data_IF_283767861738
#
_entry.id   IF_283767861738
#
_cell.length_a   1.000
_cell.length_b   1.000
_cell.length_c   1.000
_cell.angle_alpha   90.00
_cell.angle_beta   90.00
_cell.angle_gamma   90.00
#
_symmetry.space_group_name_H-M   'P 1'
#
loop_
_entity.id
_entity.type
_entity.pdbx_description
1 polymer ?
#
# COMPACT_ATOMS: atom_id res chain seq x y z
N UNK A 1 47.76 -25.74 22.34
CA UNK A 1 46.79 -26.00 22.11
C UNK A 1 45.26 -24.86 21.69
N UNK A 2 45.34 -24.07 20.89
CA UNK A 2 45.07 -25.20 19.43
C UNK A 2 44.31 -25.71 19.03
N UNK A 3 43.19 -25.62 17.70
CA UNK A 3 42.45 -26.18 16.94
C UNK A 3 40.94 -25.46 17.42
N UNK A 4 40.77 -24.54 16.53
CA UNK A 4 40.80 -24.56 15.01
C UNK A 4 39.40 -24.27 14.07
N UNK A 5 39.38 -23.36 13.35
CA UNK A 5 38.98 -23.11 12.18
C UNK A 5 38.23 -23.96 11.38
N UNK A 6 37.61 -24.80 10.82
CA UNK A 6 37.56 -25.77 9.61
C UNK A 6 37.19 -24.85 8.97
N UNK A 7 37.52 -24.61 7.90
CA UNK A 7 37.34 -24.21 6.05
C UNK A 7 37.23 -25.67 5.59
N UNK A 8 36.71 -25.02 4.38
CA UNK A 8 36.26 -25.51 2.76
C UNK A 8 35.41 -26.90 2.44
N UNK A 9 34.85 -26.92 0.98
CA UNK A 9 34.62 -25.74 0.21
C UNK A 9 33.43 -26.03 -0.59
N UNK A 10 33.23 -24.96 -1.36
CA UNK A 10 32.36 -24.72 -3.59
C UNK A 10 31.72 -25.32 -3.77
N UNK A 11 31.23 -24.94 -4.81
CA UNK A 11 30.17 -24.81 -5.70
C UNK A 11 29.38 -25.86 -5.94
N UNK A 12 28.36 -25.57 -6.63
CA UNK A 12 28.11 -25.12 -8.20
C UNK A 12 26.60 -24.46 -8.42
N UNK A 13 26.04 -23.64 -9.21
CA UNK A 13 25.16 -23.33 -10.09
C UNK A 13 23.14 -23.77 -10.27
N UNK A 14 22.69 -22.42 -10.21
CA UNK A 14 22.05 -22.14 -11.23
C UNK A 14 21.61 -20.34 -10.98
N UNK A 15 22.27 -19.55 -11.00
CA UNK A 15 21.99 -18.82 -12.88
C UNK A 15 20.36 -18.51 -12.94
N UNK A 16 19.83 -17.59 -12.93
CA UNK A 16 19.02 -16.57 -13.46
C UNK A 16 18.73 -15.13 -13.44
N UNK A 17 19.45 -14.80 -14.01
CA UNK A 17 20.14 -13.57 -14.25
C UNK A 17 18.84 -12.50 -15.04
N UNK A 18 18.30 -12.36 -14.57
CA UNK A 18 17.06 -10.71 -15.19
C UNK A 18 18.11 -9.56 -15.36
N UNK A 19 18.62 -9.84 -16.58
CA UNK A 19 19.48 -8.86 -17.41
C UNK A 19 18.77 -7.33 -17.65
N UNK A 20 18.21 -6.07 -16.63
CA UNK A 20 17.94 -4.85 -16.96
C UNK A 20 18.68 -3.91 -17.68
N UNK A 21 17.91 -3.33 -18.58
CA UNK A 21 19.43 -2.39 -19.22
C UNK A 21 19.09 -1.09 -18.37
N UNK A 22 20.09 -0.71 -18.35
CA UNK A 22 20.72 0.73 -17.95
C UNK A 22 20.02 1.69 -18.33
N UNK A 23 19.33 2.32 -17.45
CA UNK A 23 19.27 4.11 -17.81
C UNK A 23 18.08 4.25 -16.55
N UNK A 24 18.85 5.13 -16.07
CA UNK A 24 17.80 6.45 -15.22
C UNK A 24 17.40 5.56 -13.85
N UNK A 25 18.12 5.42 -12.95
CA UNK A 25 18.19 5.15 -10.96
C UNK A 25 19.17 4.96 -10.64
N UNK A 26 19.49 6.41 -10.51
CA UNK A 26 20.99 7.05 -9.79
C UNK A 26 20.56 8.20 -9.42
N UNK A 27 19.17 8.66 -8.45
CA UNK A 27 19.20 9.97 -7.98
C UNK A 27 18.04 9.83 -7.16
N UNK A 28 17.42 8.36 -6.64
CA UNK A 28 16.75 7.93 -5.19
C UNK A 28 17.56 7.35 -3.95
N UNK A 29 18.72 7.13 -4.45
CA UNK A 29 19.74 6.32 -3.46
C UNK A 29 20.59 7.29 -2.13
N UNK A 30 20.54 8.53 -3.01
CA UNK A 30 21.34 9.36 -1.97
C UNK A 30 21.00 10.71 -1.12
N UNK A 31 19.20 10.52 -1.27
CA UNK A 31 18.56 11.50 -0.53
C UNK A 31 18.38 10.52 1.23
N UNK A 32 18.69 9.15 1.29
CA UNK A 32 18.71 8.35 2.39
C UNK A 32 19.41 8.32 3.48
N UNK A 33 20.95 9.43 3.12
CA UNK A 33 22.09 9.54 3.60
C UNK A 33 22.18 11.11 4.46
N UNK A 34 21.40 12.13 4.17
CA UNK A 34 21.42 13.14 4.24
C UNK A 34 21.14 13.87 5.28
N UNK A 35 20.22 13.19 6.65
CA UNK A 35 19.62 13.95 7.63
C UNK A 35 19.92 13.31 8.89
N UNK A 36 21.50 13.37 9.15
CA UNK A 36 22.43 13.19 10.19
C UNK A 36 23.23 14.39 10.66
N UNK A 37 23.10 14.86 11.85
CA UNK A 37 23.72 15.87 12.62
C UNK A 37 22.75 17.39 12.68
N UNK A 38 22.40 18.37 13.25
CA UNK A 38 22.71 17.96 14.75
C UNK A 38 21.81 18.54 15.44
N UNK A 39 20.81 18.30 16.49
CA UNK A 39 20.71 18.79 17.59
C UNK A 39 19.55 17.76 18.45
N UNK A 40 19.77 17.74 19.82
CA UNK A 40 18.71 17.50 20.60
C UNK A 40 18.83 15.48 21.01
N UNK A 41 19.36 15.66 22.60
CA UNK A 41 19.39 14.27 23.01
C UNK A 41 18.09 13.44 22.94
N UNK A 42 17.60 13.56 22.15
CA UNK A 42 16.04 12.31 21.98
C UNK A 42 16.06 11.53 21.28
N UNK A 43 16.74 10.58 20.50
CA UNK A 43 17.25 9.89 19.19
C UNK A 43 17.40 8.87 19.67
N UNK A 44 17.30 8.27 20.74
CA UNK A 44 17.52 6.60 21.19
C UNK A 44 16.21 5.82 21.01
N UNK A 45 14.87 6.16 20.82
CA UNK A 45 13.96 5.72 20.85
C UNK A 45 13.18 5.14 19.40
N UNK A 46 13.59 5.85 18.32
CA UNK A 46 12.86 5.26 17.40
C UNK A 46 13.86 4.74 16.08
N UNK A 47 14.79 3.94 16.27
CA UNK A 47 15.28 2.77 15.98
C UNK A 47 14.37 1.67 15.09
N UNK A 48 14.15 1.21 13.40
CA UNK A 48 13.41 0.33 13.15
C UNK A 48 13.84 -0.75 14.68
N UNK A 49 12.87 -1.43 15.45
CA UNK A 49 13.39 -2.70 15.97
C UNK A 49 13.27 -3.48 14.83
N UNK A 50 14.71 -4.37 14.76
CA UNK A 50 14.54 -5.70 14.74
C UNK A 50 13.47 -6.42 15.39
N UNK A 51 12.92 -7.02 14.47
CA UNK A 51 11.99 -8.53 14.86
C UNK A 51 12.91 -9.62 15.53
N UNK A 52 12.37 -9.85 16.97
CA UNK A 52 12.93 -10.53 17.72
C UNK A 52 11.63 -11.90 17.85
N UNK A 53 12.09 -12.87 18.40
CA UNK A 53 11.28 -13.98 19.18
C UNK A 53 11.08 -13.47 20.32
N UNK A 54 9.97 -14.02 21.25
CA UNK A 54 8.82 -13.58 21.93
C UNK A 54 8.08 -14.86 22.88
N UNK A 55 7.97 -14.45 24.17
CA UNK A 55 7.29 -15.42 25.16
C UNK A 55 6.12 -14.94 25.68
N UNK A 56 4.89 -15.12 24.90
CA UNK A 56 4.06 -14.62 25.31
C UNK A 56 3.29 -15.51 26.72
N UNK A 57 2.86 -14.59 27.60
CA UNK A 57 2.95 -15.49 29.17
C UNK A 57 1.18 -15.29 29.38
N UNK A 58 0.75 -16.69 29.81
CA UNK A 58 -0.86 -16.78 29.95
C UNK A 58 -1.03 -16.81 31.67
N UNK A 59 -1.70 -15.98 32.17
CA UNK A 59 -1.96 -16.38 34.07
C UNK A 59 -1.18 -15.69 34.54
N UNK A 60 0.40 -15.41 34.31
CA UNK A 60 1.53 -14.15 34.62
C UNK A 60 1.42 -12.77 34.45
N UNK A 61 0.88 -12.09 34.86
CA UNK A 61 0.58 -10.77 35.04
C UNK A 61 2.32 -10.11 34.93
N UNK A 62 2.44 -10.63 35.89
CA UNK A 62 4.20 -9.80 36.37
C UNK A 62 5.59 -10.45 35.60
N UNK A 63 5.32 -11.16 34.39
CA UNK A 63 6.41 -11.73 33.72
C UNK A 63 6.07 -11.15 32.51
N UNK A 64 5.49 -9.59 32.17
CA UNK A 64 5.03 -9.16 31.24
C UNK A 64 6.35 -7.99 30.76
N UNK A 65 7.41 -8.62 30.51
CA UNK A 65 8.51 -7.49 30.49
C UNK A 65 8.97 -6.83 29.02
N UNK A 66 7.97 -7.60 28.04
CA UNK A 66 8.07 -7.08 26.58
C UNK A 66 7.13 -5.93 26.24
N UNK A 67 7.66 -4.99 25.67
CA UNK A 67 6.52 -3.94 25.16
C UNK A 67 6.23 -4.27 23.69
N UNK A 68 5.25 -4.30 23.57
CA UNK A 68 4.61 -4.47 22.45
C UNK A 68 4.16 -3.52 21.02
N UNK A 69 3.97 -3.51 19.80
CA UNK A 69 3.64 -2.15 18.73
C UNK A 69 2.05 -2.50 19.68
N UNK A 70 1.25 -1.07 19.73
CA UNK A 70 -0.42 -1.14 19.44
C UNK A 70 -1.06 -1.70 18.53
N UNK A 71 -2.10 -2.37 18.48
CA UNK A 71 -3.05 -2.64 17.02
C UNK A 71 -3.32 -1.36 16.24
N UNK A 72 -2.52 -0.74 15.81
CA UNK A 72 -2.98 0.26 14.94
C UNK A 72 -2.32 0.24 13.34
N UNK A 73 -4.02 -0.07 13.06
CA UNK A 73 -3.27 0.02 10.91
C UNK A 73 -3.15 1.77 10.56
N UNK A 74 -1.91 2.01 10.16
CA UNK A 74 -2.18 3.61 9.45
C UNK A 74 -1.66 3.37 8.26
N UNK A 75 -2.01 3.72 7.12
CA UNK A 75 -1.85 3.74 5.73
C UNK A 75 -1.35 5.28 5.18
N UNK A 76 -1.24 6.03 6.30
CA UNK A 76 -1.06 7.30 5.82
C UNK A 76 -0.01 7.67 5.17
N UNK A 77 0.40 8.29 4.13
CA UNK A 77 2.02 8.83 3.91
C UNK A 77 2.65 9.78 4.91
N UNK A 78 1.98 11.05 5.27
CA UNK A 78 2.50 11.89 5.46
C UNK A 78 1.94 11.99 7.21
N UNK A 79 2.56 12.41 8.09
CA UNK A 79 2.21 13.03 9.50
C UNK A 79 1.92 14.46 9.33
N UNK A 80 1.22 14.98 10.01
CA UNK A 80 0.53 16.52 10.25
C UNK A 80 1.70 17.52 9.97
N UNK A 81 2.84 17.30 10.66
CA UNK A 81 4.05 18.36 10.39
C UNK A 81 4.85 17.97 9.22
N UNK A 82 4.93 16.60 8.68
CA UNK A 82 5.75 15.96 7.62
C UNK A 82 4.78 16.67 6.34
N UNK A 83 3.77 16.67 6.19
CA UNK A 83 2.83 16.86 5.32
C UNK A 83 3.05 17.86 4.26
N UNK A 84 3.06 19.28 4.74
CA UNK A 84 3.77 20.22 3.73
C UNK A 84 5.04 20.23 3.36
N UNK A 85 5.56 19.72 3.98
CA UNK A 85 7.38 19.84 3.60
C UNK A 85 7.63 18.70 2.52
N UNK A 86 6.75 17.43 3.32
CA UNK A 86 6.79 16.44 2.41
C UNK A 86 6.17 16.74 0.55
N UNK A 87 5.04 16.89 0.52
CA UNK A 87 4.31 17.49 -0.40
C UNK A 87 5.07 18.51 -1.32
N UNK A 88 5.55 19.67 -0.69
CA UNK A 88 6.58 20.63 -1.49
C UNK A 88 7.48 19.74 -2.05
N UNK A 89 7.91 18.99 -1.37
CA UNK A 89 9.63 17.97 -1.85
C UNK A 89 8.98 17.34 -3.08
N UNK A 90 8.10 16.61 -2.80
CA UNK A 90 7.57 15.97 -4.05
C UNK A 90 6.92 16.68 -4.92
N UNK A 91 6.11 17.73 -5.12
CA UNK A 91 5.90 18.71 -6.19
C UNK A 91 7.54 19.47 -6.85
N UNK A 92 8.29 19.89 -6.00
CA UNK A 92 9.35 20.41 -6.66
C UNK A 92 10.58 19.33 -7.43
N UNK A 93 10.44 18.01 -6.68
CA UNK A 93 11.29 17.09 -8.04
C UNK A 93 11.55 17.60 -8.93
N UNK A 94 10.19 17.78 -9.81
CA UNK A 94 10.08 17.60 -11.36
C UNK A 94 10.61 19.10 -11.69
N UNK A 95 11.37 19.00 -12.73
CA UNK A 95 11.78 19.90 -13.34
C UNK A 95 10.57 21.07 -13.67
N UNK A 96 9.23 20.62 -14.05
CA UNK A 96 8.38 21.71 -14.23
C UNK A 96 8.24 22.41 -13.81
N UNK A 97 7.81 21.98 -12.11
CA UNK A 97 7.48 22.42 -10.98
C UNK A 97 8.96 23.77 -11.09
N UNK A 98 9.85 23.14 -10.68
CA UNK A 98 11.03 23.92 -10.47
C UNK A 98 11.34 25.08 -11.37
N UNK A 99 11.20 24.92 -12.13
CA UNK A 99 11.19 25.59 -13.55
C UNK A 99 10.76 26.89 -13.44
N UNK A 100 9.34 26.81 -12.75
CA UNK A 100 7.92 28.27 -12.75
C UNK A 100 8.75 28.67 -11.01
N UNK A 101 9.04 27.77 -10.14
CA UNK A 101 9.69 28.35 -8.71
C UNK A 101 10.64 29.27 -9.43
N UNK A 102 11.91 28.70 -10.01
CA UNK A 102 13.25 29.48 -10.66
C UNK A 102 12.87 31.22 -11.27
N UNK A 103 11.44 31.17 -12.26
CA UNK A 103 11.38 31.78 -13.24
C UNK A 103 10.85 32.53 -11.77
N UNK A 104 9.58 32.68 -10.46
CA UNK A 104 9.53 33.11 -9.99
C UNK A 104 10.32 34.06 -8.68
N UNK A 105 11.36 33.35 -8.64
CA UNK A 105 12.85 34.15 -7.86
C UNK A 105 13.34 35.15 -8.92
N UNK A 106 13.60 34.54 -9.91
CA UNK A 106 14.31 35.35 -10.57
C UNK A 106 13.68 37.02 -10.98
N UNK A 107 12.48 36.85 -10.81
CA UNK A 107 11.88 38.43 -10.64
C UNK A 107 12.01 39.31 -9.43
N UNK A 108 12.37 38.65 -8.26
CA UNK A 108 13.06 39.29 -7.34
C UNK A 108 14.36 40.15 -7.62
N UNK A 109 15.19 39.77 -8.28
CA UNK A 109 16.34 41.04 -9.27
C UNK A 109 15.88 41.93 -9.97
N UNK A 110 16.07 43.30 -9.75
CA UNK A 110 15.43 44.29 -9.93
C UNK A 110 15.86 44.54 -11.39
N UNK A 111 17.19 44.11 -11.53
CA UNK A 111 18.01 44.31 -13.39
C UNK A 111 17.45 43.31 -13.94
N UNK A 112 16.59 42.19 -14.24
CA UNK A 112 16.25 41.29 -14.45
C UNK A 112 14.40 40.97 -14.64
N UNK A 113 14.14 41.97 -13.68
CA UNK A 113 12.28 41.91 -13.77
C UNK A 113 11.84 42.79 -15.06
N UNK A 114 10.87 41.60 -15.50
CA UNK A 114 9.76 41.97 -16.81
C UNK A 114 8.66 42.61 -15.97
N UNK A 115 7.97 42.49 -15.22
CA UNK A 115 7.07 43.21 -14.73
C UNK A 115 6.94 42.48 -13.26
N UNK A 116 5.40 43.05 -12.70
CA UNK A 116 5.54 42.85 -11.26
C UNK A 116 5.16 41.40 -10.22
N UNK A 117 5.80 41.52 -9.23
CA UNK A 117 6.14 40.23 -8.58
C UNK A 117 5.11 39.33 -8.62
N UNK A 118 4.10 40.05 -8.19
CA UNK A 118 2.33 39.30 -7.87
C UNK A 118 1.87 38.40 -9.51
N UNK A 119 2.52 39.07 -10.51
CA UNK A 119 1.92 37.99 -11.77
C UNK A 119 3.02 36.81 -11.83
N UNK A 120 3.39 36.39 -11.06
CA UNK A 120 4.38 35.43 -11.48
C UNK A 120 4.51 34.47 -10.22
N UNK A 121 4.24 34.83 -8.55
CA UNK A 121 3.96 34.39 -7.63
C UNK A 121 1.81 33.79 -7.29
N UNK A 122 1.31 34.78 -7.93
CA UNK A 122 0.10 34.37 -7.78
C UNK A 122 -0.50 32.98 -8.41
N UNK A 123 -0.22 32.74 -9.60
CA UNK A 123 -0.49 31.81 -10.68
C UNK A 123 0.15 30.30 -10.34
N UNK A 124 1.79 30.32 -9.58
CA UNK A 124 2.65 29.62 -8.69
C UNK A 124 1.89 29.17 -7.83
N UNK A 125 1.48 29.99 -6.32
CA UNK A 125 1.17 29.87 -5.48
C UNK A 125 -0.46 29.10 -5.53
N UNK A 126 -1.26 29.69 -6.42
CA UNK A 126 -2.92 28.94 -7.05
C UNK A 126 -2.19 27.28 -7.05
N UNK A 127 -1.66 26.96 -8.05
CA UNK A 127 -1.50 25.53 -8.58
C UNK A 127 -0.62 24.95 -7.46
N UNK A 128 -0.15 25.29 -6.45
CA UNK A 128 0.30 24.85 -5.66
C UNK A 128 -0.32 24.72 -4.46
N UNK A 129 -1.32 25.53 -3.94
CA UNK A 129 -2.39 25.59 -2.84
C UNK A 129 -3.22 24.43 -3.79
N UNK A 130 -4.00 24.53 -5.08
CA UNK A 130 -4.83 23.32 -5.53
C UNK A 130 -4.17 21.46 -5.03
N UNK A 131 -3.17 21.77 -5.46
CA UNK A 131 -2.45 20.49 -5.14
C UNK A 131 -2.38 20.17 -3.41
N UNK A 132 -1.89 20.72 -2.84
CA UNK A 132 -1.79 20.84 -1.60
C UNK A 132 -3.38 20.29 -1.43
N UNK A 133 -4.32 21.10 -1.43
CA UNK A 133 -5.50 20.79 -0.78
C UNK A 133 -5.68 19.40 -1.16
N UNK A 134 -5.70 19.06 -2.55
CA UNK A 134 -6.41 17.80 -3.34
C UNK A 134 -5.42 16.79 -1.90
N UNK A 135 -3.50 16.66 -2.45
CA UNK A 135 -3.76 15.84 -1.34
C UNK A 135 -3.94 15.75 0.10
N UNK A 136 -4.43 16.56 0.43
CA UNK A 136 -4.66 16.50 1.99
C UNK A 136 -6.24 16.28 1.95
N UNK A 137 -6.95 16.30 1.18
CA UNK A 137 -7.97 15.53 0.90
C UNK A 137 -8.29 14.04 1.13
N UNK A 138 -7.47 13.65 -0.23
CA UNK A 138 -6.50 11.86 0.08
C UNK A 138 -6.50 11.42 1.67
N UNK A 139 -5.58 12.15 1.96
CA UNK A 139 -5.13 12.15 3.17
C UNK A 139 -6.23 11.71 4.23
N UNK A 140 -6.71 13.02 4.60
CA UNK A 140 -7.63 13.00 5.02
C UNK A 140 -8.76 11.72 5.25
N UNK A 141 -9.57 11.59 3.79
CA UNK A 141 -9.95 10.00 3.60
C UNK A 141 -9.62 8.90 3.83
N UNK A 142 -7.83 8.54 3.65
CA UNK A 142 -7.57 7.58 4.00
C UNK A 142 -7.49 7.46 5.60
N UNK A 143 -7.05 8.40 6.40
CA UNK A 143 -8.02 8.75 8.25
C UNK A 143 -9.05 8.07 8.09
N UNK A 144 -10.06 8.49 7.47
CA UNK A 144 -11.02 8.34 7.82
C UNK A 144 -12.00 7.05 8.09
N UNK A 145 -11.23 5.87 7.06
CA UNK A 145 -11.09 4.81 6.70
C UNK A 145 -10.18 3.83 7.70
N UNK A 146 -8.95 4.29 7.57
CA UNK A 146 -8.23 3.77 8.63
C UNK A 146 -8.98 3.87 10.16
N UNK A 147 -9.48 4.93 10.73
CA UNK A 147 -9.77 5.41 11.78
C UNK A 147 -11.34 4.20 12.47
N UNK A 148 -12.20 4.21 11.13
CA UNK A 148 -12.94 2.92 10.87
C UNK A 148 -12.37 1.52 11.12
N UNK A 149 -11.59 1.02 10.85
CA UNK A 149 -11.16 -0.38 10.71
C UNK A 149 -10.27 -0.25 12.19
N UNK A 150 -9.81 0.90 12.82
CA UNK A 150 -8.79 0.74 14.44
C UNK A 150 -10.12 0.73 15.12
N UNK A 151 -11.28 1.14 14.54
CA UNK A 151 -12.44 1.60 15.96
C UNK A 151 -13.40 -0.16 15.92
N UNK A 152 -12.94 -1.11 15.06
CA UNK A 152 -13.64 -1.95 15.52
C UNK A 152 -13.44 -3.02 17.11
N UNK A 153 -14.55 -3.21 17.58
CA UNK A 153 -14.56 -3.23 18.54
C UNK A 153 -14.77 -5.33 18.70
N UNK A 154 -13.84 -5.41 19.30
CA UNK A 154 -13.61 -6.97 19.90
C UNK A 154 -13.68 -7.53 21.39
N UNK A 155 -14.08 -8.62 21.19
CA UNK A 155 -14.32 -9.53 22.68
C UNK A 155 -13.04 -9.61 23.45
N UNK A 156 -13.20 -9.13 24.38
CA UNK A 156 -11.90 -9.75 25.37
C UNK A 156 -12.24 -10.16 25.92
N UNK A 157 -11.18 -11.58 26.83
CA UNK A 157 -11.57 -12.24 28.16
C UNK A 157 -10.87 -11.51 29.48
N UNK A 158 -11.92 -10.84 30.23
CA UNK A 158 -11.13 -10.24 31.15
C UNK A 158 -11.31 -11.30 32.29
N UNK A 159 -10.19 -10.68 33.06
CA UNK A 159 -10.08 -11.50 34.76
C UNK A 159 -11.21 -12.56 35.16
N UNK A 160 -12.67 -11.88 35.32
CA UNK A 160 -14.13 -12.08 35.41
C UNK A 160 -14.43 -12.99 34.84
N UNK A 161 -13.70 -13.50 33.69
CA UNK A 161 -14.60 -14.41 32.73
C UNK A 161 -15.82 -13.74 31.96
N UNK A 162 -15.85 -12.45 31.99
CA UNK A 162 -16.64 -12.02 30.84
C UNK A 162 -16.34 -11.07 29.53
N UNK A 163 -16.55 -11.40 28.43
CA UNK A 163 -16.15 -11.14 27.34
C UNK A 163 -16.67 -9.17 27.95
N UNK A 164 -15.91 -8.29 27.57
CA UNK A 164 -15.36 -6.89 27.15
C UNK A 164 -15.40 -6.84 26.35
N UNK A 165 -16.13 -5.62 25.54
CA UNK A 165 -15.84 -5.10 24.31
C UNK A 165 -14.68 -4.19 24.60
N UNK A 166 -13.68 -4.24 23.87
CA UNK A 166 -12.52 -3.14 23.85
C UNK A 166 -11.45 -3.26 22.31
N UNK A 167 -10.78 -2.29 22.34
CA UNK A 167 -9.59 -2.36 21.00
C UNK A 167 -8.60 -3.22 21.47
N UNK A 168 -8.45 -4.67 20.74
CA UNK A 168 -7.57 -4.99 20.80
C UNK A 168 -6.23 -4.85 21.15
N UNK A 169 -5.48 -4.95 22.42
CA UNK A 169 -4.30 -4.79 22.78
C UNK A 169 -3.43 -5.41 22.74
N UNK A 170 -2.04 -5.74 22.56
CA UNK A 170 -1.33 -6.41 22.87
C UNK A 170 -1.05 -7.21 24.23
N UNK A 171 -1.52 -6.12 24.68
CA UNK A 171 -1.35 -6.29 26.52
C UNK A 171 -2.92 -6.98 26.94
N UNK A 172 -3.59 -8.03 25.88
CA UNK A 172 -4.12 -8.80 26.07
C UNK A 172 -4.05 -10.12 25.84
N UNK A 173 -4.18 -11.19 26.95
CA UNK A 173 -3.29 -12.59 26.75
C UNK A 173 -4.23 -13.51 26.08
N UNK A 174 -5.71 -12.92 26.16
CA UNK A 174 -6.55 -13.78 25.38
C UNK A 174 -7.75 -13.06 24.54
N UNK A 175 -7.83 -12.89 24.10
CA UNK A 175 -8.77 -12.58 22.80
C UNK A 175 -10.50 -13.42 22.45
N UNK A 176 -11.21 -12.69 22.56
CA UNK A 176 -12.78 -13.49 21.95
C UNK A 176 -13.03 -13.37 20.97
N UNK A 177 -12.86 -14.19 19.63
CA UNK A 177 -13.66 -13.61 18.54
C UNK A 177 -14.80 -14.68 18.32
N UNK A 178 -16.16 -13.90 17.96
CA UNK A 178 -17.29 -14.43 17.30
C UNK A 178 -17.16 -14.98 16.12
N UNK A 179 -18.18 -16.24 15.61
CA UNK A 179 -18.41 -16.47 14.05
C UNK A 179 -18.91 -15.07 13.46
N UNK A 180 -18.23 -15.43 12.15
CA UNK A 180 -18.44 -14.06 11.03
C UNK A 180 -17.67 -12.90 11.27
N UNK A 181 -17.04 -12.42 12.37
CA UNK A 181 -15.80 -11.79 12.82
C UNK A 181 -14.86 -11.78 12.02
N UNK A 182 -14.19 -10.71 11.60
CA UNK A 182 -12.25 -10.85 11.02
C UNK A 182 -11.55 -10.82 12.40
N UNK A 183 -10.41 -11.68 12.44
CA UNK A 183 -9.80 -12.19 13.28
C UNK A 183 -8.61 -10.82 13.74
N UNK A 184 -8.87 -9.94 14.55
CA UNK A 184 -8.37 -8.59 15.05
C UNK A 184 -6.61 -8.62 14.86
N UNK A 185 -5.71 -9.53 15.11
CA UNK A 185 -4.64 -9.75 15.23
C UNK A 185 -4.06 -10.84 15.30
N UNK A 186 -2.95 -11.62 14.66
CA UNK A 186 -2.19 -12.84 14.31
C UNK A 186 -2.37 -13.39 16.09
N UNK A 187 -3.15 -14.32 16.43
CA UNK A 187 -3.42 -14.86 17.38
C UNK A 187 -3.33 -16.82 17.05
N UNK A 188 -2.97 -17.37 18.64
CA UNK A 188 -2.78 -19.00 18.92
C UNK A 188 -4.39 -19.11 19.32
N UNK A 189 -4.83 -20.65 18.07
CA UNK A 189 -5.97 -20.66 18.65
C UNK A 189 -5.97 -22.00 20.02
N UNK A 190 -6.82 -21.46 21.32
CA UNK A 190 -6.61 -22.18 22.28
C UNK A 190 -7.71 -22.69 22.37
N UNK A 191 -8.96 -22.33 21.95
CA UNK A 191 -10.20 -22.93 22.68
C UNK A 191 -11.44 -22.97 21.28
N UNK A 192 -12.00 -23.50 21.33
CA UNK A 192 -13.76 -23.56 20.29
C UNK A 192 -14.69 -23.78 21.05
N UNK A 193 -16.00 -22.94 20.97
CA UNK A 193 -17.10 -23.04 21.48
C UNK A 193 -17.71 -24.47 20.73
N UNK A 194 -17.23 -24.86 19.63
CA UNK A 194 -17.90 -26.33 18.52
C UNK A 194 -17.53 -27.33 19.19
N UNK A 195 -18.50 -28.27 18.61
CA UNK A 195 -18.44 -29.92 19.71
C UNK A 195 -17.09 -30.07 18.91
N UNK A 196 -17.04 -29.92 17.82
CA UNK A 196 -15.94 -31.20 16.93
C UNK A 196 -14.52 -30.76 17.29
N UNK A 197 -14.32 -29.74 18.34
CA UNK A 197 -12.83 -29.23 18.89
C UNK A 197 -12.40 -29.03 17.41
N UNK A 198 -12.71 -28.22 16.34
CA UNK A 198 -12.10 -27.57 14.95
C UNK A 198 -12.70 -26.36 15.18
N UNK A 199 -12.12 -25.37 14.01
CA UNK A 199 -12.84 -24.17 13.19
C UNK A 199 -11.90 -24.17 11.79
N UNK A 200 -13.18 -23.71 11.24
CA UNK A 200 -12.92 -23.38 9.52
C UNK A 200 -12.55 -21.98 9.61
N UNK A 201 -11.63 -21.56 8.86
CA UNK A 201 -11.22 -20.42 8.54
C UNK A 201 -11.08 -20.15 7.15
N UNK A 202 -11.11 -18.67 6.59
CA UNK A 202 -11.53 -18.43 5.69
C UNK A 202 -10.14 -17.53 5.20
N UNK A 203 -9.40 -17.69 4.01
CA UNK A 203 -8.27 -16.88 3.85
C UNK A 203 -8.15 -15.81 2.58
N UNK A 204 -9.18 -15.41 1.95
CA UNK A 204 -9.79 -14.66 1.01
C UNK A 204 -9.01 -13.68 0.84
N UNK A 205 -8.55 -13.26 1.26
CA UNK A 205 -7.66 -11.47 1.80
C UNK A 205 -6.27 -11.45 1.60
N UNK A 206 -5.84 -12.90 2.34
CA UNK A 206 -4.31 -12.45 2.23
C UNK A 206 -3.09 -13.97 1.34
N UNK A 207 -3.94 -15.09 0.86
CA UNK A 207 -3.68 -15.61 -0.29
C UNK A 207 -4.73 -16.03 -1.52
N UNK A 208 -5.90 -15.31 -1.16
CA UNK A 208 -6.90 -15.48 -2.72
C UNK A 208 -7.70 -16.64 -2.19
N UNK A 209 -7.14 -17.42 -1.40
CA UNK A 209 -7.91 -19.17 -1.56
C UNK A 209 -9.44 -18.83 -0.94
N UNK A 210 -10.27 -19.81 -1.53
CA UNK A 210 -11.73 -19.12 -1.53
C UNK A 210 -12.26 -20.61 -0.26
N UNK A 211 -11.21 -21.48 -0.21
CA UNK A 211 -11.42 -22.65 0.89
C UNK A 211 -11.05 -22.78 2.05
N UNK A 212 -11.96 -23.48 2.95
CA UNK A 212 -12.24 -23.38 4.20
C UNK A 212 -10.87 -23.99 4.84
N UNK A 213 -10.21 -23.54 5.67
CA UNK A 213 -8.67 -23.59 6.36
C UNK A 213 -9.36 -24.28 7.56
N UNK A 214 -9.06 -25.67 7.80
CA UNK A 214 -9.58 -26.38 9.07
C UNK A 214 -8.09 -25.77 10.19
N UNK A 215 -8.63 -25.58 11.12
CA UNK A 215 -7.62 -24.93 12.48
C UNK A 215 -8.00 -25.33 13.14
N UNK A 216 -6.97 -25.99 14.78
CA UNK A 216 -7.12 -26.46 15.37
C UNK A 216 -6.53 -26.19 16.76
N UNK A 217 -7.10 -26.18 17.47
CA UNK A 217 -7.01 -25.66 18.95
C UNK A 217 -5.67 -26.48 19.57
N UNK A 218 -4.61 -25.39 20.35
CA UNK A 218 -4.25 -26.44 21.43
C UNK A 218 -4.75 -27.57 21.96
N UNK A 219 -3.94 -28.59 22.21
CA UNK A 219 -4.94 -30.27 22.28
C UNK A 219 -4.81 -30.04 24.40
N UNK A 220 -3.82 -29.62 24.99
CA UNK A 220 -3.98 -29.45 26.47
C UNK A 220 -5.36 -28.04 26.79
N UNK A 221 -5.14 -27.39 25.98
CA UNK A 221 -6.57 -26.10 26.15
C UNK A 221 -7.51 -26.11 25.86
N UNK A 222 -7.84 -27.53 24.84
CA UNK A 222 -9.14 -27.50 24.30
C UNK A 222 -10.22 -28.36 25.48
N UNK A 223 -9.35 -29.20 25.97
CA UNK A 223 -10.03 -29.96 26.96
C UNK A 223 -10.52 -29.45 27.90
N UNK A 224 -10.64 -28.04 28.65
CA UNK A 224 -11.07 -27.73 29.34
C UNK A 224 -12.64 -27.73 29.17
N UNK A 225 -13.64 -27.33 30.32
CA UNK A 225 -14.78 -27.11 30.56
C UNK A 225 -15.77 -26.03 30.41
N UNK A 226 -14.74 -24.32 30.73
CA UNK A 226 -15.14 -23.13 30.16
C UNK A 226 -13.70 -22.47 30.03
N UNK A 227 -13.99 -21.27 29.15
CA UNK A 227 -13.31 -20.51 28.18
C UNK A 227 -12.50 -19.78 29.72
N UNK A 228 -13.37 -19.48 31.05
CA UNK A 228 -13.19 -18.73 32.08
C UNK A 228 -11.58 -19.50 32.90
N UNK A 229 -11.71 -21.28 32.57
CA UNK A 229 -10.18 -21.90 33.35
C UNK A 229 -9.07 -21.44 32.04
N UNK A 230 -9.21 -20.81 31.02
CA UNK A 230 -7.99 -20.55 30.35
C UNK A 230 -7.28 -19.48 31.21
N UNK A 231 -8.29 -18.44 32.08
CA UNK A 231 -7.37 -17.64 32.79
C UNK A 231 -6.66 -17.73 34.30
N UNK A 232 -6.72 -19.21 34.37
CA UNK A 232 -6.19 -19.72 35.33
C UNK A 232 -4.92 -20.63 35.42
N UNK A 233 -5.33 -20.77 34.27
CA UNK A 233 -3.79 -21.85 33.53
C UNK A 233 -2.66 -20.63 33.83
N UNK A 234 -1.45 -21.67 34.29
CA UNK A 234 -0.09 -21.45 34.27
C UNK A 234 0.56 -21.90 32.80
N UNK A 235 0.65 -20.99 31.46
CA UNK A 235 1.54 -21.20 30.77
C UNK A 235 2.15 -20.29 29.94
N UNK A 236 3.04 -20.52 28.48
CA UNK A 236 3.43 -19.42 27.74
C UNK A 236 3.32 -20.05 26.95
N UNK A 237 3.33 -19.05 25.95
CA UNK A 237 4.01 -19.92 24.66
C UNK A 237 4.85 -19.12 23.31
N UNK A 238 6.10 -19.92 23.47
CA UNK A 238 7.27 -19.04 22.56
C UNK A 238 7.20 -19.23 21.18
N UNK A 239 6.53 -18.10 20.46
CA UNK A 239 7.00 -17.70 19.40
C UNK A 239 8.21 -17.30 18.59
N UNK A 240 8.20 -17.87 17.07
CA UNK A 240 10.02 -17.01 16.99
C UNK A 240 9.19 -15.40 16.36
N UNK A 241 10.08 -14.96 15.37
CA UNK A 241 10.44 -13.80 15.09
C UNK A 241 9.20 -13.68 13.89
N UNK A 242 8.02 -12.49 14.11
CA UNK A 242 7.42 -11.93 13.47
C UNK A 242 7.80 -12.14 11.64
N UNK A 243 7.82 -12.75 10.54
CA UNK A 243 8.28 -13.49 9.45
C UNK A 243 7.19 -13.43 8.59
N UNK A 244 7.57 -13.08 7.26
CA UNK A 244 6.47 -12.42 6.03
C UNK A 244 5.42 -13.54 5.20
N UNK A 245 6.24 -14.71 5.41
CA UNK A 245 5.68 -16.18 5.20
C UNK A 245 4.39 -16.34 5.77
N UNK A 246 3.36 -16.29 5.18
CA UNK A 246 1.99 -17.13 5.58
C UNK A 246 1.73 -18.73 5.98
N UNK A 247 2.91 -19.05 5.58
CA UNK A 247 2.35 -20.98 5.24
C UNK A 247 3.37 -21.56 6.35
N UNK A 248 4.42 -21.25 7.07
CA UNK A 248 5.43 -21.49 8.21
C UNK A 248 4.74 -20.61 9.40
N UNK A 249 4.82 -21.47 10.28
CA UNK A 249 5.00 -20.96 11.64
C UNK A 249 5.38 -22.02 12.71
N UNK A 250 6.34 -21.54 13.73
CA UNK A 250 7.15 -22.05 14.12
C UNK A 250 6.71 -21.75 16.14
N UNK A 251 6.64 -22.77 16.56
CA UNK A 251 6.25 -22.31 18.36
C UNK A 251 5.96 -23.16 19.35
N UNK A 252 6.22 -23.17 20.17
CA UNK A 252 5.69 -24.21 21.58
C UNK A 252 5.09 -23.74 22.52
N UNK A 253 4.22 -24.19 22.90
CA UNK A 253 3.43 -24.00 24.35
C UNK A 253 3.61 -24.78 25.11
N UNK A 254 3.50 -24.10 26.39
CA UNK A 254 4.42 -24.63 27.82
C UNK A 254 3.01 -24.44 28.62
N UNK A 255 2.76 -25.71 29.59
CA UNK A 255 1.51 -25.58 30.12
C UNK A 255 2.88 -26.03 31.89
N UNK A 256 2.85 -25.11 32.79
CA UNK A 256 3.32 -25.67 33.94
C UNK A 256 2.57 -26.34 34.78
N UNK A 257 1.10 -25.91 34.61
CA UNK A 257 -0.11 -26.68 36.06
C UNK A 257 0.06 -28.17 35.73
N UNK A 258 0.89 -28.65 35.32
CA UNK A 258 0.71 -30.24 34.84
C UNK A 258 2.49 -30.61 35.37
N UNK A 259 2.13 -31.77 35.95
CA UNK A 259 3.59 -32.28 36.57
C UNK A 259 3.54 -33.92 36.20
N UNK A 260 4.86 -33.93 35.05
CA UNK A 260 5.44 -33.32 34.25
C UNK A 260 5.03 -32.22 33.50
N UNK A 261 5.68 -31.16 33.37
CA UNK A 261 5.53 -29.81 32.15
C UNK A 261 4.84 -30.74 30.68
N UNK A 262 3.37 -30.06 30.56
CA UNK A 262 3.35 -30.06 29.26
C UNK A 262 3.85 -29.76 28.26
N UNK A 263 4.95 -30.04 27.20
CA UNK A 263 5.16 -28.82 26.10
C UNK A 263 4.45 -29.60 24.60
N UNK A 264 3.68 -28.55 23.77
CA UNK A 264 2.99 -29.00 22.80
C UNK A 264 3.91 -27.96 21.41
N UNK A 265 4.40 -28.42 20.59
CA UNK A 265 4.74 -27.83 19.29
C UNK A 265 3.78 -27.44 18.36
N UNK A 266 3.84 -25.96 18.65
CA UNK A 266 2.69 -25.22 17.70
C UNK A 266 3.11 -25.11 16.08
N UNK A 267 2.34 -25.60 15.13
CA UNK A 267 2.37 -25.46 13.46
C UNK A 267 1.34 -24.47 13.29
N UNK A 268 1.19 -24.40 11.87
CA UNK A 268 -0.01 -23.33 11.80
C UNK A 268 -1.03 -23.67 11.41
N UNK A 269 -1.35 -24.95 11.82
CA UNK A 269 -2.83 -25.59 11.96
C UNK A 269 -3.61 -25.09 13.26
N UNK A 270 -2.63 -24.62 14.40
CA UNK A 270 -2.82 -23.61 15.32
C UNK A 270 -3.11 -22.60 15.51
N UNK A 271 -2.69 -21.80 14.00
CA UNK A 271 -2.67 -20.12 14.41
C UNK A 271 -4.03 -19.69 13.70
N UNK A 272 -4.16 -18.33 13.61
CA UNK A 272 -5.00 -17.59 13.29
C UNK A 272 -4.75 -16.16 12.55
N UNK A 273 -4.21 -16.02 11.80
CA UNK A 273 -4.10 -14.83 10.89
C UNK A 273 -5.44 -13.53 10.86
N UNK A 274 -4.70 -11.96 10.96
CA UNK A 274 -5.02 -10.88 11.59
C UNK A 274 -5.95 -10.97 9.77
N UNK A 275 -7.30 -10.00 9.83
CA UNK A 275 -8.28 -10.30 8.20
C UNK A 275 -8.22 -11.69 8.36
N UNK A 276 -8.59 -12.59 8.70
CA UNK A 276 -9.06 -13.85 8.14
C UNK A 276 -10.40 -13.94 8.55
N UNK A 277 -11.56 -14.45 8.13
CA UNK A 277 -12.54 -14.90 8.56
C UNK A 277 -13.14 -15.98 9.11
N UNK A 278 -13.50 -15.78 10.28
CA UNK A 278 -13.95 -17.33 11.23
C UNK A 278 -15.41 -17.60 10.69
N UNK A 279 -15.70 -19.02 10.01
CA UNK A 279 -16.98 -19.52 9.76
C UNK A 279 -17.82 -20.03 10.23
N UNK A 280 -18.09 -20.52 11.91
CA UNK A 280 -19.07 -20.50 12.70
C UNK A 280 -17.93 -20.88 14.46
N UNK A 281 -19.11 -20.42 15.12
CA UNK A 281 -18.90 -20.85 16.21
C UNK A 281 -17.42 -19.68 17.18
N UNK A 282 -17.40 -19.78 18.59
CA UNK A 282 -16.91 -18.64 19.25
C UNK A 282 -15.31 -19.36 19.48
N UNK A 283 -13.83 -18.52 19.05
CA UNK A 283 -12.67 -18.34 18.77
C UNK A 283 -12.12 -18.05 20.30
N UNK A 284 -11.44 -18.82 21.31
CA UNK A 284 -10.51 -17.61 22.04
C UNK A 284 -8.96 -18.50 21.96
N UNK A 285 -7.87 -17.08 21.80
CA UNK A 285 -7.47 -17.46 21.30
C UNK A 285 -6.07 -16.03 21.93
N UNK A 286 -4.94 -16.81 22.08
CA UNK A 286 -3.75 -15.56 22.38
C UNK A 286 -3.32 -14.88 21.21
N UNK A 287 -3.38 -13.89 21.60
CA UNK A 287 -2.75 -12.83 20.82
C UNK A 287 -1.07 -12.63 20.57
N UNK A 288 -0.36 -13.21 19.33
CA UNK A 288 1.07 -12.86 19.61
C UNK A 288 1.84 -11.85 18.90
N UNK A 289 0.92 -11.17 17.71
CA UNK A 289 1.87 -10.17 17.04
C UNK A 289 0.40 -9.08 16.36
N UNK A 290 0.93 -7.84 16.76
CA UNK A 290 -0.04 -6.65 16.67
C UNK A 290 0.16 -5.46 15.75
N UNK A 291 -0.45 -4.82 15.19
CA UNK A 291 0.31 -3.38 14.33
C UNK A 291 0.42 -3.77 13.21
N UNK A 292 2.10 -3.52 13.46
CA UNK A 292 3.32 -3.19 12.12
C UNK A 292 4.18 -4.90 12.57
N UNK A 293 3.71 -5.65 13.21
CA UNK A 293 4.22 -7.00 13.13
C UNK A 293 3.00 -8.08 12.26
N UNK A 294 2.24 -7.93 12.25
CA UNK A 294 1.16 -8.04 11.58
C UNK A 294 1.85 -8.74 10.18
N UNK A 295 1.17 -10.04 9.52
CA UNK A 295 2.02 -10.52 8.19
C UNK A 295 0.91 -10.15 7.29
N UNK A 296 -0.06 -9.94 7.37
CA UNK A 296 -0.72 -9.11 6.14
C UNK A 296 0.07 -8.01 6.19
N UNK A 297 -0.14 -7.09 7.27
CA UNK A 297 0.82 -5.42 7.71
C UNK A 297 1.91 -5.80 6.84
N UNK A 298 2.89 -6.49 7.16
CA UNK A 298 4.39 -7.07 6.44
C UNK A 298 4.49 -7.12 5.23
N UNK A 299 3.07 -7.67 4.55
CA UNK A 299 3.15 -8.14 2.89
C UNK A 299 2.74 -6.70 2.09
N UNK A 300 2.56 -6.16 3.39
CA UNK A 300 1.56 -4.74 2.32
C UNK A 300 2.79 -3.71 2.14
N UNK A 301 3.23 -3.22 0.94
CA UNK A 301 4.20 -2.13 0.51
C UNK A 301 3.72 -0.96 1.73
N UNK A 302 4.52 -0.28 1.89
CA UNK A 302 4.54 1.18 2.53
C UNK A 302 3.65 2.07 1.17
N UNK A 303 2.94 3.17 1.80
CA UNK A 303 2.22 3.76 0.91
C UNK A 303 2.97 4.72 -0.23
N UNK A 304 3.20 4.94 -1.35
CA UNK A 304 3.81 5.91 -1.72
C UNK A 304 3.31 6.80 -2.41
N UNK A 305 3.47 7.82 -3.00
CA UNK A 305 2.96 8.85 -3.90
C UNK A 305 2.88 8.44 -5.46
N UNK A 306 2.14 7.96 -6.28
CA UNK A 306 1.89 7.20 -7.30
C UNK A 306 1.81 8.80 -8.49
N UNK A 307 2.88 8.51 -9.18
CA UNK A 307 2.76 9.87 -10.31
C UNK A 307 2.03 9.34 -12.42
N UNK A 308 1.64 9.68 -12.61
CA UNK A 308 1.40 9.77 -13.89
C UNK A 308 2.53 9.31 -15.23
N UNK A 309 2.49 8.46 -15.69
CA UNK A 309 2.85 8.27 -17.24
C UNK A 309 2.83 9.62 -17.54
N UNK A 310 1.94 10.13 -18.43
CA UNK A 310 1.65 11.52 -18.89
C UNK A 310 2.47 12.91 -17.85
N UNK A 311 2.93 12.60 -16.73
CA UNK A 311 3.29 13.81 -15.98
C UNK A 311 4.30 13.52 -16.23
N UNK A 312 5.43 12.66 -16.27
CA UNK A 312 6.54 12.27 -16.86
C UNK A 312 6.80 12.76 -18.52
N UNK A 313 5.87 12.92 -18.95
CA UNK A 313 6.12 13.41 -20.34
C UNK A 313 5.95 14.44 -20.78
N UNK A 314 5.15 14.94 -20.10
CA UNK A 314 4.93 16.44 -19.86
C UNK A 314 6.12 17.30 -19.23
N UNK A 315 7.15 16.40 -18.15
CA UNK A 315 8.09 16.85 -17.73
C UNK A 315 9.63 16.88 -18.64
N UNK A 316 9.57 15.67 -19.64
CA UNK A 316 10.56 15.69 -20.75
C UNK A 316 10.47 16.42 -21.54
N UNK A 317 8.92 17.04 -22.43
CA UNK A 317 8.55 18.22 -23.06
C UNK A 317 9.02 19.36 -22.44
N UNK A 318 8.97 20.03 -21.07
CA UNK A 318 9.43 20.75 -20.39
C UNK A 318 10.57 20.92 -20.37
N UNK A 319 11.51 19.98 -20.37
CA UNK A 319 13.33 20.05 -20.18
C UNK A 319 13.39 20.15 -22.13
N UNK A 320 12.76 19.48 -23.20
CA UNK A 320 13.34 19.77 -24.18
C UNK A 320 13.20 21.65 -24.89
N UNK A 321 11.56 21.72 -24.35
CA UNK A 321 11.26 23.24 -24.28
C UNK A 321 12.11 24.07 -23.84
N UNK A 322 12.84 24.05 -22.37
CA UNK A 322 13.61 24.96 -21.97
C UNK A 322 15.32 25.24 -22.92
N UNK A 323 15.31 23.74 -23.11
CA UNK A 323 16.82 23.70 -23.91
C UNK A 323 16.63 24.44 -25.32
N UNK A 324 15.82 24.51 -25.97
CA UNK A 324 15.20 25.71 -27.30
C UNK A 324 15.54 26.72 -26.54
N UNK A 325 14.58 27.47 -25.44
CA UNK A 325 15.05 28.66 -24.58
C UNK A 325 16.17 28.96 -24.36
N UNK A 326 17.26 27.90 -23.87
CA UNK A 326 18.50 28.89 -23.77
C UNK A 326 19.93 28.45 -25.23
N UNK A 327 19.13 27.80 -26.20
CA UNK A 327 19.38 27.97 -27.34
C UNK A 327 18.89 29.38 -28.34
N UNK A 328 17.36 29.58 -28.44
CA UNK A 328 17.48 30.76 -28.62
C UNK A 328 17.82 31.92 -28.05
N UNK A 329 17.90 32.27 -26.87
CA UNK A 329 18.45 33.14 -25.65
C UNK A 329 20.03 33.04 -26.53
N UNK A 330 20.65 32.45 -26.64
CA UNK A 330 22.02 32.72 -26.67
C UNK A 330 22.69 32.99 -28.06
N UNK A 331 21.33 32.62 -29.22
CA UNK A 331 21.54 33.19 -30.57
C UNK A 331 21.44 34.39 -30.43
N UNK A 332 20.05 35.33 -29.28
CA UNK A 332 19.90 36.31 -30.12
C UNK A 332 20.75 37.59 -29.17
N UNK A 333 21.70 36.86 -28.42
CA UNK A 333 22.76 37.89 -27.49
C UNK A 333 23.68 37.97 -28.45
N UNK A 334 24.17 36.66 -28.97
CA UNK A 334 25.33 36.62 -29.95
C UNK A 334 24.51 37.26 -31.34
N UNK A 335 23.82 37.66 -31.46
CA UNK A 335 23.33 38.77 -32.70
C UNK A 335 23.41 39.83 -32.24
N UNK A 336 23.61 40.00 -30.87
CA UNK A 336 24.00 41.53 -30.50
C UNK A 336 25.68 41.68 -30.12
N UNK A 337 26.26 40.81 -30.41
CA UNK A 337 27.64 40.85 -30.50
C UNK A 337 28.22 41.01 -29.09
N UNK A 338 27.40 40.22 -28.36
CA UNK A 338 27.76 39.88 -26.69
C UNK A 338 28.24 41.60 -26.33
N UNK A 339 27.65 42.38 -26.96
CA UNK A 339 27.65 44.18 -26.21
C UNK A 339 27.71 44.02 -24.37
N UNK A 340 28.40 44.50 -23.82
CA UNK A 340 27.91 44.79 -22.41
C UNK A 340 27.90 43.40 -21.31
N UNK A 341 27.30 43.46 -20.18
CA UNK A 341 26.67 42.55 -19.84
C UNK A 341 25.67 41.16 -20.07
N UNK A 342 26.52 40.30 -21.34
CA UNK A 342 26.18 39.29 -21.72
C UNK A 342 25.09 38.18 -21.43
N UNK A 343 26.05 38.07 -19.98
CA UNK A 343 25.19 36.83 -18.89
C UNK A 343 23.97 37.16 -18.32
N UNK A 344 23.59 38.43 -18.24
CA UNK A 344 22.00 39.30 -17.56
C UNK A 344 21.14 39.32 -19.35
N UNK A 345 21.56 39.82 -20.67
CA UNK A 345 20.93 39.87 -21.64
C UNK A 345 20.56 38.20 -21.61
N UNK A 346 21.36 37.36 -21.66
CA UNK A 346 20.90 35.78 -21.66
C UNK A 346 19.89 35.23 -20.73
N UNK A 347 20.12 35.41 -19.83
CA UNK A 347 18.86 35.58 -18.50
C UNK A 347 17.73 36.33 -18.81
N UNK A 348 17.74 37.64 -19.21
CA UNK A 348 16.61 38.35 -19.86
C UNK A 348 15.93 38.40 -20.83
N UNK A 349 16.07 37.51 -22.00
CA UNK A 349 15.63 37.11 -23.09
C UNK A 349 15.37 35.72 -23.06
N UNK A 350 15.73 34.70 -22.07
CA UNK A 350 14.82 33.32 -21.68
C UNK A 350 13.99 34.07 -20.41
N UNK A 351 13.88 34.91 -19.99
CA UNK A 351 12.65 35.28 -19.33
C UNK A 351 11.59 35.76 -19.92
N UNK A 352 12.08 36.69 -21.02
CA UNK A 352 11.30 37.03 -21.73
C UNK A 352 10.38 35.94 -22.96
N UNK A 353 10.93 35.36 -23.49
CA UNK A 353 10.48 33.63 -23.87
C UNK A 353 9.93 32.50 -23.30
N UNK A 354 9.97 33.04 -21.84
CA UNK A 354 9.72 31.74 -20.57
C UNK A 354 7.53 31.64 -20.59
N UNK A 355 7.21 32.74 -21.35
CA UNK A 355 5.44 32.19 -21.74
C UNK A 355 5.22 31.53 -22.64
N UNK A 356 6.49 30.80 -23.21
CA UNK A 356 6.58 29.60 -24.53
C UNK A 356 5.82 28.46 -23.40
N UNK A 357 5.94 28.18 -22.04
CA UNK A 357 5.66 27.04 -21.05
C UNK A 357 4.77 27.83 -20.26
N UNK A 358 3.52 27.54 -20.82
CA UNK A 358 2.38 28.27 -20.48
C UNK A 358 2.08 27.63 -18.98
N UNK A 359 2.08 28.16 -17.80
CA UNK A 359 1.75 27.79 -16.28
C UNK A 359 0.25 27.30 -16.33
N UNK A 360 -0.91 27.41 -17.21
CA UNK A 360 -2.03 27.52 -17.21
C UNK A 360 -2.42 25.83 -17.39
N UNK A 361 -1.30 25.18 -18.21
CA UNK A 361 -1.47 23.69 -18.36
C UNK A 361 -1.05 23.24 -17.33
N UNK A 362 -0.57 23.41 -16.59
CA UNK A 362 -0.54 22.57 -15.20
C UNK A 362 -1.75 22.91 -14.19
N UNK A 363 -2.43 23.63 -14.23
CA UNK A 363 -3.72 23.39 -13.53
C UNK A 363 -4.77 23.08 -14.57
N UNK A 364 -4.93 23.13 -15.51
CA UNK A 364 -5.77 22.20 -16.19
C UNK A 364 -5.75 20.74 -16.40
N UNK A 365 -4.24 20.55 -16.09
CA UNK A 365 -3.87 19.03 -15.69
C UNK A 365 -4.68 18.26 -14.41
N UNK A 366 -4.08 19.09 -13.40
CA UNK A 366 -4.85 18.93 -12.24
C UNK A 366 -6.23 18.89 -12.00
N UNK A 367 -6.51 19.95 -12.54
CA UNK A 367 -8.58 20.39 -12.25
C UNK A 367 -8.86 18.87 -13.04
N UNK A 368 -8.68 19.04 -14.36
CA UNK A 368 -9.29 17.98 -14.90
C UNK A 368 -8.76 16.06 -14.52
N UNK A 369 -8.32 15.88 -13.46
CA UNK A 369 -7.54 14.88 -12.70
C UNK A 369 -8.58 14.75 -11.44
N UNK A 370 -8.62 15.55 -10.90
CA UNK A 370 -10.18 15.46 -9.78
C UNK A 370 -11.65 15.58 -10.27
N UNK A 371 -11.66 16.30 -11.47
CA UNK A 371 -13.26 16.55 -11.80
C UNK A 371 -13.40 14.82 -12.65
N UNK A 372 -12.32 14.15 -13.59
CA UNK A 372 -12.49 12.68 -13.77
C UNK A 372 -12.06 11.63 -12.83
N UNK A 373 -12.00 12.01 -12.07
CA UNK A 373 -11.97 11.22 -10.61
C UNK A 373 -12.96 11.27 -9.80
N UNK A 374 -13.94 12.53 -10.19
CA UNK A 374 -15.13 12.90 -9.56
C UNK A 374 -16.43 11.81 -10.26
N UNK A 375 -15.91 12.34 -11.70
CA UNK A 375 -17.06 11.90 -12.50
C UNK A 375 -17.22 10.22 -12.24
N UNK A 376 -16.17 9.27 -12.25
CA UNK A 376 -15.93 7.82 -11.97
C UNK A 376 -16.48 7.49 -10.79
N UNK A 377 -16.62 8.47 -9.44
CA UNK A 377 -17.46 7.93 -8.15
C UNK A 377 -18.57 8.53 -8.67
N UNK A 378 -19.15 8.83 -9.00
CA UNK A 378 -20.75 9.34 -9.68
C UNK A 378 -21.31 8.86 -11.05
N UNK A 379 -20.75 7.47 -11.30
CA UNK A 379 -21.11 6.95 -12.59
C UNK A 379 -22.21 5.80 -12.13
N UNK A 380 -23.21 6.24 -12.35
CA UNK A 380 -24.54 5.26 -12.39
C UNK A 380 -24.53 3.81 -12.60
N UNK A 381 -23.45 3.76 -13.97
CA UNK A 381 -23.39 2.18 -14.55
C UNK A 381 -22.37 1.44 -13.35
N UNK A 382 -21.56 1.98 -12.85
CA UNK A 382 -20.73 0.83 -11.97
C UNK A 382 -21.10 1.84 -10.25
N UNK A 383 -21.80 1.23 -10.24
CA UNK A 383 -21.91 1.42 -8.43
C UNK A 383 -21.33 0.95 -7.33
N UNK A 384 -21.32 1.57 -6.86
CA UNK A 384 -20.11 1.27 -5.37
C UNK A 384 -18.72 1.86 -6.06
N UNK A 385 -18.43 2.31 -7.02
CA UNK A 385 -16.96 2.78 -7.52
C UNK A 385 -16.37 3.42 -6.62
N UNK A 386 -15.10 3.53 -6.00
CA UNK A 386 -14.51 3.96 -4.57
C UNK A 386 -13.39 4.30 -5.35
N UNK A 387 -13.00 5.52 -5.63
CA UNK A 387 -11.37 6.25 -6.13
C UNK A 387 -10.68 6.09 -5.15
N UNK A 388 -10.01 5.78 -5.03
CA UNK A 388 -9.03 6.06 -3.86
C UNK A 388 -7.49 6.63 -4.01
N UNK A 389 -7.29 6.94 -5.21
CA UNK A 389 -6.00 8.14 -5.56
C UNK A 389 -6.85 8.73 -6.81
N UNK A 390 -6.56 9.98 -7.27
CA UNK A 390 -6.94 11.04 -8.00
C UNK A 390 -6.14 11.30 -9.27
N UNK A 391 -4.85 10.98 -8.59
CA UNK A 391 -3.56 11.44 -9.52
C UNK A 391 -3.15 10.80 -11.02
N UNK A 392 -3.77 9.82 -11.29
CA UNK A 392 -3.74 8.82 -12.33
C UNK A 392 -5.04 8.35 -13.18
N UNK A 393 -6.22 9.20 -13.00
CA UNK A 393 -7.48 8.32 -13.45
C UNK A 393 -6.42 8.56 -15.38
N UNK A 394 -5.86 9.15 -16.26
CA UNK A 394 -5.59 9.27 -17.00
C UNK A 394 -4.80 7.84 -17.47
N UNK A 395 -4.50 6.91 -16.71
CA UNK A 395 -3.75 5.55 -16.78
C UNK A 395 -4.96 4.58 -17.23
N UNK A 396 -6.03 4.69 -16.55
CA UNK A 396 -6.60 3.64 -16.95
C UNK A 396 -7.20 3.73 -18.68
N UNK A 397 -7.00 4.69 -18.93
CA UNK A 397 -6.93 4.76 -20.60
C UNK A 397 -5.55 4.19 -21.20
N UNK A 398 -4.70 3.44 -20.91
CA UNK A 398 -3.38 3.98 -21.59
C UNK A 398 -3.12 2.23 -20.99
N UNK A 399 -3.72 1.34 -20.07
CA UNK A 399 -3.56 -0.61 -19.80
C UNK A 399 -3.32 -1.21 -20.95
N UNK A 400 -2.40 -1.86 -21.00
CA UNK A 400 -2.10 -2.99 -21.68
C UNK A 400 -2.16 -4.41 -21.27
N UNK A 401 -1.96 -4.40 -19.79
CA UNK A 401 -1.89 -5.31 -19.61
C UNK A 401 -2.92 -5.71 -18.17
N UNK A 402 -3.90 -6.37 -18.07
CA UNK A 402 -4.67 -6.54 -17.06
C UNK A 402 -4.55 -7.86 -16.56
N UNK A 403 -3.86 -8.03 -15.31
CA UNK A 403 -3.40 -8.87 -14.37
C UNK A 403 -5.12 -8.81 -13.02
N UNK A 404 -5.36 -9.92 -13.58
CA UNK A 404 -6.57 -10.33 -12.92
C UNK A 404 -6.04 -11.40 -11.66
N UNK A 405 -6.57 -11.34 -10.80
CA UNK A 405 -6.33 -12.42 -9.63
C UNK A 405 -7.85 -13.45 -9.67
N UNK A 406 -7.83 -14.36 -9.90
CA UNK A 406 -8.47 -15.72 -10.08
C UNK A 406 -9.46 -15.22 -8.81
N UNK A 407 -8.87 -15.27 -7.81
CA UNK A 407 -10.02 -15.54 -6.35
C UNK A 407 -10.33 -14.22 -6.14
N UNK A 408 -11.96 -13.87 -6.33
CA UNK A 408 -12.45 -12.78 -5.78
C UNK A 408 -12.86 -11.82 -7.27
N UNK A 409 -12.62 -12.00 -8.21
CA UNK A 409 -12.68 -10.89 -9.32
C UNK A 409 -13.23 -11.87 -10.51
N UNK A 410 -12.84 -13.01 -10.40
CA UNK A 410 -13.67 -13.86 -11.76
C UNK A 410 -14.61 -14.77 -11.19
N UNK A 411 -14.65 -15.29 -10.16
CA UNK A 411 -15.39 -16.33 -9.90
C UNK A 411 -17.00 -15.48 -8.68
N UNK A 412 -17.79 -15.18 -9.61
CA UNK A 412 -19.16 -15.24 -7.98
C UNK A 412 -19.08 -16.49 -7.94
N UNK A 413 -19.15 -16.40 -6.03
CA UNK A 413 -18.56 -17.65 -4.87
C UNK A 413 -20.03 -18.35 -5.38
N UNK A 414 -20.65 -18.53 -6.21
CA UNK A 414 -21.53 -19.78 -6.66
C UNK A 414 -20.59 -21.15 -7.05
N UNK A 415 -20.42 -21.99 -6.54
CA UNK A 415 -19.46 -23.42 -7.65
C UNK A 415 -20.52 -23.96 -8.46
N UNK A 416 -21.33 -23.55 -8.90
CA UNK A 416 -21.81 -23.57 -10.36
C UNK A 416 -20.72 -25.21 -11.10
N UNK A 417 -20.85 -26.58 -10.83
CA UNK A 417 -20.75 -27.38 -11.36
C UNK A 417 -20.92 -27.44 -12.48
N UNK A 418 -20.06 -27.18 -13.18
CA UNK A 418 -19.88 -26.75 -14.96
C UNK A 418 -18.59 -27.50 -15.33
N UNK A 419 -18.88 -28.82 -16.20
CA UNK A 419 -18.09 -29.94 -16.74
C UNK A 419 -16.47 -29.42 -17.13
N UNK A 420 -15.60 -30.21 -16.65
CA UNK A 420 -14.22 -30.15 -17.53
C UNK A 420 -14.33 -30.18 -18.79
N UNK A 421 -13.94 -28.95 -19.32
CA UNK A 421 -13.25 -28.76 -20.83
C UNK A 421 -11.98 -28.25 -20.62
N UNK A 422 -10.72 -28.58 -21.10
CA UNK A 422 -9.69 -28.29 -21.92
C UNK A 422 -9.05 -26.98 -22.25
N UNK A 423 -8.13 -26.27 -21.92
CA UNK A 423 -8.30 -25.13 -21.82
C UNK A 423 -8.09 -24.24 -23.35
N UNK A 424 -7.79 -23.00 -23.37
CA UNK A 424 -7.07 -22.22 -24.77
C UNK A 424 -7.04 -20.78 -23.66
N UNK A 425 -5.60 -20.33 -23.55
CA UNK A 425 -5.06 -19.11 -23.25
C UNK A 425 -5.33 -18.24 -24.11
N UNK A 426 -6.38 -17.10 -24.29
CA UNK A 426 -6.61 -16.10 -25.01
C UNK A 426 -5.49 -14.60 -25.21
N UNK A 427 -4.55 -14.34 -25.83
CA UNK A 427 -3.87 -13.32 -25.74
C UNK A 427 -4.24 -12.61 -26.87
N UNK A 428 -4.67 -11.49 -26.27
CA UNK A 428 -5.04 -9.98 -27.23
C UNK A 428 -4.21 -9.21 -28.00
N UNK A 429 -3.95 -9.85 -28.81
CA UNK A 429 -2.56 -9.11 -30.20
C UNK A 429 -3.53 -7.71 -30.62
N UNK A 430 -3.05 -6.33 -30.28
CA UNK A 430 -3.73 -5.39 -30.98
C UNK A 430 -2.94 -5.78 -32.60
N UNK A 431 -4.10 -5.42 -33.18
CA UNK A 431 -3.79 -5.17 -34.40
C UNK A 431 -4.09 -3.74 -34.70
N UNK A 432 -3.24 -2.76 -35.25
CA UNK A 432 -3.54 -1.37 -36.06
C UNK A 432 -4.05 -1.57 -36.71
N UNK A 433 -5.29 -0.81 -36.91
CA UNK A 433 -5.97 -0.82 -38.31
C UNK A 433 -6.64 1.02 -38.34
N UNK A 434 -5.85 2.14 -38.94
CA UNK A 434 -6.11 2.95 -38.87
C UNK A 434 -7.41 3.19 -39.70
N UNK A 435 -8.15 3.87 -39.15
CA UNK A 435 -9.60 4.29 -40.00
C UNK A 435 -9.80 5.85 -39.98
N UNK A 436 -9.57 6.62 -41.01
CA UNK A 436 -9.59 8.31 -41.61
C UNK A 436 -11.05 8.31 -41.94
N UNK A 437 -11.88 8.89 -41.30
CA UNK A 437 -13.37 9.77 -42.05
C UNK A 437 -13.96 10.32 -40.94
N UNK A 438 -13.71 11.91 -41.14
CA UNK A 438 -14.67 12.75 -40.47
C UNK A 438 -16.06 12.73 -41.15
N UNK A 439 -17.06 13.83 -40.93
CA UNK A 439 -18.09 13.72 -39.76
C UNK A 439 -19.37 13.66 -39.98
N UNK A 440 -20.17 13.71 -38.98
CA UNK A 440 -21.54 14.34 -38.79
C UNK A 440 -23.20 13.49 -39.36
N UNK A 441 -23.87 13.24 -38.02
CA UNK A 441 -25.39 13.26 -37.42
C UNK A 441 -25.69 12.59 -36.64
N UNK A 442 -26.87 13.55 -36.04
CA UNK A 442 -27.48 13.04 -34.53
C UNK A 442 -28.10 12.00 -34.80
N UNK A 443 -28.50 11.03 -34.09
CA UNK A 443 -30.04 10.71 -33.53
C UNK A 443 -30.09 9.30 -32.93
N UNK A 444 -30.49 9.33 -31.45
CA UNK A 444 -31.33 8.47 -30.73
C UNK A 444 -30.66 6.94 -30.48
N UNK A 445 -30.72 6.65 -29.30
CA UNK A 445 -30.25 5.65 -28.79
C UNK A 445 -32.25 4.72 -28.72
N UNK A 446 -32.31 3.58 -27.87
CA UNK A 446 -31.71 2.05 -28.80
C UNK A 446 -32.73 0.75 -28.31
N UNK A 447 -32.93 0.06 -27.79
CA UNK A 447 -31.80 -1.48 -27.42
C UNK A 447 -32.56 -2.50 -27.64
N UNK A 448 -31.36 -3.38 -27.46
CA UNK A 448 -31.57 -5.00 -27.54
C UNK A 448 -31.21 -5.97 -28.78
N UNK A 449 -30.22 -6.88 -28.45
CA UNK A 449 -30.51 -8.34 -28.87
C UNK A 449 -29.19 -8.70 -28.09
N UNK A 450 -29.39 -9.83 -27.29
CA UNK A 450 -29.81 -11.37 -26.94
C UNK A 450 -28.69 -11.90 -27.71
N UNK A 451 -28.32 -13.13 -26.42
CA UNK A 451 -27.40 -14.35 -27.02
C UNK A 451 -28.09 -15.47 -27.61
N UNK A 452 -27.47 -15.54 -28.72
CA UNK A 452 -28.22 -16.96 -29.42
C UNK A 452 -26.88 -18.24 -29.56
N UNK A 453 -27.54 -19.21 -28.75
CA UNK A 453 -26.26 -20.40 -28.64
C UNK A 453 -26.82 -20.91 -29.88
N UNK A 454 -25.70 -21.69 -30.49
CA UNK A 454 -25.66 -22.38 -31.67
C UNK A 454 -25.23 -23.76 -31.43
N UNK A 455 -26.42 -24.79 -31.78
CA UNK A 455 -26.45 -26.40 -31.36
C UNK A 455 -26.21 -26.78 -32.76
N UNK A 456 -24.99 -27.44 -33.47
CA UNK A 456 -25.17 -27.84 -34.51
C UNK A 456 -25.26 -29.24 -34.49
N UNK A 457 -26.59 -29.72 -34.55
CA UNK A 457 -27.01 -31.17 -35.61
C UNK A 457 -25.90 -31.43 -36.72
N UNK A 458 -25.49 -32.58 -36.12
CA UNK A 458 -24.90 -33.50 -37.35
C UNK A 458 -25.73 -34.52 -37.50
N UNK A 459 -26.44 -34.95 -38.69
CA UNK A 459 -26.80 -35.69 -39.08
C UNK A 459 -25.86 -36.99 -39.49
N UNK A 460 -26.05 -37.68 -39.56
CA UNK A 460 -25.82 -39.70 -40.06
C UNK A 460 -26.24 -40.38 -38.98
#
# INVERSE_FOLDING_TARGET
MNCGCMALPREQLRQGVCVTPRGVLEMDSLMNEWSLCRCCECLRCCGRREPRPRSVWLGHPEKRDQRYPRNVINNQKYNFFTFLPGVLFNQFKYFFNLYFLLLACSQFVVEMRLGALYTYWVPLGFVLAVTVIREAAEELRCYMRDKEVNSQIYSKLTARGQPQAGQCSPADSQSQSSGNQRVPADMIFLRTSEKNGSCFLRTDQLDGETDWKLRLPVTCTQRLPTASDLLQIRSYVYAEEPNIDIHNFVGTFTREDSDPPVNESLSIENTLWASTVIASGTVVGVVLYTGRELRSVMNTSNPRSKIGLFDLEVNCLTKILFGALVVVSLVMVALQHFAGRWYLQIIRFLLLFSNIIPISLRVNLDMGKIVYSWVIRRDSKIPGTVVRSSTIPEQLGRISYLLTDKTGIGAENAALSQGMLFGFFYVFGQEKRIMKQNPITLGKQPPWCILLWHKHRHSK
#
